data_IF_652001993548
#
_entry.id   IF_652001993548
#
_cell.length_a   1.000
_cell.length_b   1.000
_cell.length_c   1.000
_cell.angle_alpha   90.00
_cell.angle_beta   90.00
_cell.angle_gamma   90.00
#
_symmetry.space_group_name_H-M   'P 1'
#
loop_
_entity.id
_entity.type
_entity.pdbx_description
1 polymer ?
#
# COMPACT_ATOMS: atom_id res chain seq x y z
N UNK A 1 -6.42 0.37 2.60
CA UNK A 1 -7.85 0.30 2.08
C UNK A 1 -8.67 1.31 1.55
N UNK A 2 -8.77 1.26 -0.09
CA UNK A 2 -9.33 2.21 -0.46
C UNK A 2 -9.99 2.08 -2.33
N UNK A 3 -9.26 0.73 -2.26
CA UNK A 3 -9.46 0.61 -3.74
C UNK A 3 -10.89 0.25 -4.26
N UNK A 4 -12.13 -0.09 -3.65
CA UNK A 4 -13.36 -0.38 -3.93
C UNK A 4 -14.26 1.02 -4.31
N UNK A 5 -13.67 1.92 -3.05
CA UNK A 5 -14.21 3.39 -3.30
C UNK A 5 -13.53 4.37 -4.75
N UNK A 6 -12.46 4.15 -4.64
CA UNK A 6 -11.56 4.48 -5.49
C UNK A 6 -11.15 4.74 -7.17
N UNK A 7 -12.02 3.11 -6.87
CA UNK A 7 -11.97 2.26 -8.35
C UNK A 7 -13.33 1.82 -8.91
N UNK A 8 -13.83 0.87 -7.91
CA UNK A 8 -15.26 0.29 -8.44
C UNK A 8 -16.09 2.00 -8.70
N UNK A 9 -16.61 2.58 -7.45
CA UNK A 9 -17.60 3.35 -7.63
C UNK A 9 -16.72 4.38 -8.65
N UNK A 10 -15.87 4.85 -8.34
CA UNK A 10 -15.52 5.59 -9.86
C UNK A 10 -15.33 5.60 -11.08
N UNK A 11 -15.26 4.29 -11.16
CA UNK A 11 -15.59 3.24 -12.82
C UNK A 11 -17.11 3.57 -12.74
N UNK A 12 -17.92 3.05 -11.68
CA UNK A 12 -19.23 2.88 -12.39
C UNK A 12 -19.34 4.27 -12.85
N UNK A 13 -19.20 5.33 -11.98
CA UNK A 13 -19.98 6.89 -11.87
C UNK A 13 -19.03 7.33 -13.42
N UNK A 14 -17.82 6.89 -13.79
CA UNK A 14 -17.73 7.69 -15.09
C UNK A 14 -18.31 6.76 -16.28
N UNK A 15 -18.74 5.41 -15.98
CA UNK A 15 -19.51 5.07 -16.95
C UNK A 15 -21.14 5.21 -16.92
N UNK A 16 -21.69 5.63 -16.30
CA UNK A 16 -22.70 6.68 -16.14
C UNK A 16 -22.25 7.63 -17.00
N UNK A 17 -22.05 8.63 -16.43
CA UNK A 17 -21.56 10.20 -16.85
C UNK A 17 -20.84 10.19 -18.67
N UNK A 18 -20.54 9.12 -18.89
CA UNK A 18 -20.17 8.63 -20.48
C UNK A 18 -21.79 8.11 -20.98
N UNK A 19 -22.29 7.62 -20.50
CA UNK A 19 -23.47 7.26 -20.80
C UNK A 19 -24.58 8.84 -20.89
N UNK A 20 -24.48 9.40 -20.29
CA UNK A 20 -25.37 10.40 -20.04
C UNK A 20 -24.66 11.83 -20.97
N UNK A 21 -23.65 12.06 -20.85
CA UNK A 21 -22.45 13.16 -21.74
C UNK A 21 -21.93 12.71 -22.98
N UNK A 22 -22.08 11.82 -23.02
CA UNK A 22 -21.66 11.36 -24.55
C UNK A 22 -21.73 11.67 -26.07
N UNK A 23 -20.61 13.19 -26.28
CA UNK A 23 -20.59 14.24 -27.53
C UNK A 23 -20.39 13.28 -28.68
N UNK A 24 -21.39 13.28 -29.66
CA UNK A 24 -20.92 12.05 -31.00
C UNK A 24 -20.31 13.16 -31.75
N UNK A 25 -19.92 14.20 -31.67
CA UNK A 25 -18.99 14.79 -32.66
C UNK A 25 -17.01 14.71 -31.82
N UNK A 26 -16.98 14.82 -30.14
CA UNK A 26 -16.23 14.31 -29.89
C UNK A 26 -16.23 12.30 -30.23
N UNK A 27 -16.88 11.66 -30.35
CA UNK A 27 -16.63 10.36 -30.88
C UNK A 27 -16.37 10.31 -32.18
N UNK A 28 -16.88 10.88 -32.95
CA UNK A 28 -16.17 11.39 -34.21
C UNK A 28 -14.64 11.22 -34.43
N UNK A 29 -14.23 12.09 -33.72
CA UNK A 29 -12.92 12.32 -33.75
C UNK A 29 -12.02 11.14 -33.49
N UNK A 30 -12.36 10.33 -32.18
CA UNK A 30 -11.94 8.96 -31.79
C UNK A 30 -12.35 7.86 -32.49
N UNK A 31 -13.59 7.62 -32.96
CA UNK A 31 -13.54 6.29 -33.57
C UNK A 31 -13.21 6.43 -35.25
N UNK A 32 -13.95 7.78 -35.69
CA UNK A 32 -13.69 7.65 -37.15
C UNK A 32 -13.96 6.80 -38.42
N UNK A 33 -15.68 6.33 -37.76
CA UNK A 33 -16.74 5.63 -38.09
C UNK A 33 -17.62 5.84 -38.81
N UNK A 34 -18.38 5.79 -39.74
CA UNK A 34 -18.94 6.05 -40.25
C UNK A 34 -20.99 6.85 -39.85
N UNK A 35 -20.73 5.52 -39.04
CA UNK A 35 -22.13 5.74 -38.14
C UNK A 35 -22.02 6.26 -36.69
N UNK A 36 -21.19 7.14 -36.48
CA UNK A 36 -20.66 8.18 -35.05
C UNK A 36 -21.71 8.90 -34.47
N UNK A 37 -22.73 8.84 -35.05
CA UNK A 37 -23.76 9.66 -34.66
C UNK A 37 -24.68 9.40 -33.59
N UNK A 38 -24.95 7.82 -33.70
CA UNK A 38 -25.34 6.65 -33.16
C UNK A 38 -24.64 6.88 -31.31
N UNK A 39 -23.44 7.12 -31.35
CA UNK A 39 -22.98 7.07 -30.45
C UNK A 39 -22.99 8.53 -29.30
N UNK A 40 -24.45 8.54 -29.12
CA UNK A 40 -24.88 10.34 -28.47
C UNK A 40 -25.52 9.67 -26.86
N UNK A 41 -24.56 10.39 -25.95
CA UNK A 41 -25.42 10.30 -25.08
C UNK A 41 -26.91 11.45 -24.68
N UNK A 42 -27.28 10.36 -23.61
CA UNK A 42 -28.77 11.07 -22.90
C UNK A 42 -28.81 11.99 -23.14
N UNK A 43 -28.15 13.25 -22.65
CA UNK A 43 -28.43 14.63 -23.06
C UNK A 43 -28.27 15.02 -24.15
N UNK A 44 -27.44 15.18 -24.76
CA UNK A 44 -27.48 15.17 -26.13
C UNK A 44 -28.52 14.37 -27.06
N UNK A 45 -29.22 13.41 -26.85
CA UNK A 45 -30.07 12.51 -27.54
C UNK A 45 -31.33 13.05 -27.68
N UNK A 46 -31.71 13.91 -26.19
CA UNK A 46 -32.83 14.99 -25.54
C UNK A 46 -32.71 15.85 -26.94
N UNK A 47 -31.83 16.79 -26.89
CA UNK A 47 -31.99 17.75 -27.19
C UNK A 47 -31.94 17.75 -29.11
N UNK A 48 -31.07 16.91 -29.19
CA UNK A 48 -31.39 16.73 -31.21
C UNK A 48 -32.44 15.80 -31.50
N UNK A 49 -33.27 15.46 -30.59
CA UNK A 49 -34.44 14.62 -30.96
C UNK A 49 -33.79 12.85 -31.16
N UNK A 50 -32.74 12.58 -31.13
CA UNK A 50 -31.73 11.16 -30.87
C UNK A 50 -32.24 10.58 -29.79
N UNK A 51 -33.13 10.68 -29.44
CA UNK A 51 -33.76 10.30 -27.79
C UNK A 51 -33.59 8.86 -27.51
N UNK A 52 -33.67 7.74 -28.73
CA UNK A 52 -33.88 6.65 -28.68
C UNK A 52 -32.15 5.87 -28.31
N UNK A 53 -31.19 6.69 -29.22
CA UNK A 53 -29.70 6.36 -29.27
C UNK A 53 -29.11 6.77 -28.02
N UNK A 54 -30.19 8.40 -27.32
CA UNK A 54 -29.26 8.56 -26.13
C UNK A 54 -29.75 7.22 -24.78
N UNK A 55 -30.79 6.37 -24.59
CA UNK A 55 -31.36 5.55 -24.19
C UNK A 55 -30.57 4.41 -24.70
N UNK A 56 -30.40 3.93 -25.77
CA UNK A 56 -29.31 2.84 -26.17
C UNK A 56 -28.27 3.04 -25.40
N UNK A 57 -27.43 3.99 -25.23
CA UNK A 57 -25.83 4.68 -25.22
C UNK A 57 -26.15 4.05 -23.64
N UNK A 58 -26.78 4.73 -23.10
CA UNK A 58 -27.43 4.53 -21.29
C UNK A 58 -27.39 3.53 -20.84
N UNK A 59 -28.10 2.55 -21.74
CA UNK A 59 -28.56 0.95 -21.60
C UNK A 59 -27.12 0.52 -21.62
N UNK A 60 -26.61 0.45 -22.50
CA UNK A 60 -24.99 -0.03 -23.05
C UNK A 60 -24.04 0.11 -21.59
N UNK A 61 -23.62 1.40 -21.10
CA UNK A 61 -23.30 1.51 -20.00
C UNK A 61 -23.18 1.22 -18.94
N UNK A 62 -24.63 0.83 -18.36
CA UNK A 62 -25.18 0.25 -17.11
C UNK A 62 -24.55 -2.11 -17.71
N UNK A 63 -24.98 -2.22 -19.20
CA UNK A 63 -24.81 -3.60 -19.25
C UNK A 63 -23.69 -3.74 -18.52
N UNK A 64 -22.23 -3.06 -19.46
CA UNK A 64 -21.07 -3.07 -19.39
C UNK A 64 -21.03 -2.90 -17.89
N UNK A 65 -20.88 -2.11 -17.01
CA UNK A 65 -20.92 -1.95 -15.33
C UNK A 65 -21.26 -3.29 -14.41
N UNK A 66 -22.48 -3.90 -14.54
CA UNK A 66 -23.05 -4.95 -14.43
C UNK A 66 -22.10 -6.20 -14.84
N UNK A 67 -21.81 -6.43 -16.02
CA UNK A 67 -21.18 -7.15 -16.78
C UNK A 67 -19.77 -7.38 -16.15
N UNK A 68 -19.11 -6.45 -16.10
CA UNK A 68 -17.42 -5.94 -15.44
C UNK A 68 -17.36 -6.40 -14.07
N UNK A 69 -18.55 -5.96 -13.31
CA UNK A 69 -18.86 -6.30 -12.07
C UNK A 69 -18.88 -7.59 -11.42
N UNK A 70 -20.15 -8.14 -12.36
CA UNK A 70 -20.51 -9.55 -12.34
C UNK A 70 -18.94 -10.70 -12.59
N UNK A 71 -18.09 -10.82 -13.98
CA UNK A 71 -17.33 -11.15 -13.93
C UNK A 71 -16.04 -11.15 -13.51
N UNK A 72 -15.88 -10.12 -12.53
CA UNK A 72 -14.87 -9.83 -11.67
C UNK A 72 -15.07 -10.91 -10.42
N UNK A 73 -16.12 -10.26 -9.71
CA UNK A 73 -16.84 -10.94 -8.52
C UNK A 73 -16.31 -12.70 -8.75
N UNK A 74 -17.28 -13.47 -9.68
CA UNK A 74 -17.30 -14.52 -10.67
C UNK A 74 -15.77 -14.77 -10.58
N UNK A 75 -15.03 -14.71 -11.17
CA UNK A 75 -13.72 -15.01 -11.33
C UNK A 75 -12.94 -15.36 -10.45
N UNK A 76 -12.41 -13.88 -9.98
CA UNK A 76 -11.81 -13.46 -8.29
C UNK A 76 -12.18 -14.82 -7.34
N UNK A 77 -13.52 -14.89 -7.38
CA UNK A 77 -14.10 -16.15 -5.98
C UNK A 77 -13.56 -17.29 -6.91
N UNK A 78 -13.98 -17.61 -8.29
CA UNK A 78 -13.49 -18.82 -8.55
C UNK A 78 -11.84 -19.12 -8.34
N UNK A 79 -11.36 -17.87 -8.53
CA UNK A 79 -9.67 -17.97 -8.75
C UNK A 79 -9.39 -18.40 -7.22
N UNK A 80 -9.81 -17.69 -6.15
CA UNK A 80 -9.50 -17.52 -4.75
C UNK A 80 -9.91 -19.26 -4.34
N UNK A 81 -10.66 -19.46 -4.63
CA UNK A 81 -11.21 -21.11 -4.67
C UNK A 81 -10.38 -21.89 -4.67
N UNK A 82 -10.24 -21.85 -5.78
CA UNK A 82 -9.28 -23.04 -6.74
C UNK A 82 -8.18 -23.06 -5.50
N UNK A 83 -7.30 -21.45 -5.37
CA UNK A 83 -6.04 -21.51 -4.85
C UNK A 83 -6.43 -22.09 -3.55
N UNK A 84 -7.47 -22.03 -2.88
CA UNK A 84 -7.57 -22.50 -1.53
C UNK A 84 -7.85 -24.02 -1.41
N UNK A 85 -7.72 -24.84 -2.65
CA UNK A 85 -7.54 -26.27 -2.52
C UNK A 85 -6.14 -27.01 -1.96
N UNK A 86 -5.31 -25.76 -2.93
CA UNK A 86 -3.85 -26.66 -2.98
C UNK A 86 -2.96 -25.60 -1.55
N UNK A 87 -3.27 -24.24 -1.09
CA UNK A 87 -2.77 -23.69 -0.30
C UNK A 87 -4.06 -22.36 0.03
N UNK A 88 -3.90 -22.53 1.86
CA UNK A 88 -4.44 -21.48 2.83
C UNK A 88 -3.94 -20.28 2.05
N UNK A 89 -5.07 -19.14 1.75
CA UNK A 89 -4.61 -18.12 0.85
C UNK A 89 -5.00 -16.95 2.32
N UNK A 90 -5.42 -17.21 3.18
CA UNK A 90 -5.85 -16.76 4.46
C UNK A 90 -5.49 -17.75 5.87
N UNK A 91 -4.84 -16.80 6.55
CA UNK A 91 -4.07 -17.26 8.33
C UNK A 91 -5.98 -17.47 9.02
N UNK A 92 -5.27 -18.69 9.60
CA UNK A 92 -6.09 -19.20 10.65
C UNK A 92 -6.80 -17.68 11.75
N UNK A 93 -7.65 -16.98 12.06
CA UNK A 93 -8.12 -16.38 13.14
C UNK A 93 -7.32 -16.60 14.54
N UNK A 94 -6.95 -17.50 14.72
CA UNK A 94 -6.17 -17.50 16.38
C UNK A 94 -4.81 -17.04 15.41
N UNK A 95 -4.01 -17.63 14.33
CA UNK A 95 -2.99 -16.90 14.17
C UNK A 95 -3.06 -15.41 13.33
N UNK A 96 -4.07 -14.95 13.08
CA UNK A 96 -4.35 -13.52 13.26
C UNK A 96 -4.08 -12.62 13.84
N UNK A 97 -4.64 -13.18 15.22
CA UNK A 97 -4.49 -12.82 16.36
C UNK A 97 -3.33 -12.46 17.45
N UNK A 98 -2.49 -13.44 16.83
CA UNK A 98 -0.77 -13.42 17.48
C UNK A 98 -0.08 -12.13 16.47
N UNK A 99 -0.58 -12.31 15.60
CA UNK A 99 0.04 -10.98 14.50
C UNK A 99 0.69 -11.29 14.04
N UNK A 100 1.55 -10.42 12.96
CA UNK A 100 2.96 -10.35 12.40
C UNK A 100 4.34 -11.34 13.39
N UNK A 101 4.20 -11.46 14.28
CA UNK A 101 5.12 -11.71 15.39
C UNK A 101 4.86 -13.46 15.19
N UNK A 102 4.09 -14.31 14.66
CA UNK A 102 3.81 -15.50 14.38
C UNK A 102 4.14 -15.88 13.37
N UNK A 103 4.37 -14.74 12.18
CA UNK A 103 4.64 -14.93 10.75
C UNK A 103 5.91 -14.66 9.90
N UNK A 104 6.30 -13.70 10.57
CA UNK A 104 7.13 -12.65 9.93
C UNK A 104 8.41 -13.01 11.09
N UNK A 105 8.69 -13.36 12.49
CA UNK A 105 9.26 -13.07 13.75
C UNK A 105 9.99 -11.80 13.19
N UNK A 106 9.34 -10.39 13.15
CA UNK A 106 9.40 -9.76 13.77
C UNK A 106 8.85 -8.35 13.28
N UNK A 107 8.37 -7.57 14.63
CA UNK A 107 7.55 -6.51 14.42
C UNK A 107 8.42 -5.41 13.74
N UNK A 108 7.13 -4.92 12.31
CA UNK A 108 7.38 -4.04 11.59
C UNK A 108 7.77 -2.69 11.94
N UNK A 109 7.84 -2.41 13.36
CA UNK A 109 8.18 -0.81 14.17
C UNK A 109 8.68 -1.23 15.23
N UNK A 110 9.91 -1.75 14.82
CA UNK A 110 10.83 -1.66 16.59
C UNK A 110 12.09 -0.64 16.13
N UNK A 111 11.75 0.32 15.30
CA UNK A 111 12.13 1.40 15.15
C UNK A 111 11.61 2.89 15.18
N UNK A 112 11.60 3.33 16.35
CA UNK A 112 11.15 4.94 16.49
C UNK A 112 10.22 4.82 17.29
N UNK A 113 10.24 4.46 18.70
CA UNK A 113 9.64 4.84 19.86
C UNK A 113 9.69 4.88 21.43
N UNK A 114 11.06 5.03 21.84
CA UNK A 114 11.32 5.65 23.16
C UNK A 114 13.07 5.79 23.05
N UNK A 115 13.05 6.89 22.53
CA UNK A 115 14.08 8.05 23.28
C UNK A 115 13.96 8.32 24.85
N UNK A 116 14.18 7.70 25.93
CA UNK A 116 14.54 8.42 26.62
C UNK A 116 15.33 7.02 27.72
N UNK A 117 16.28 7.54 28.31
CA UNK A 117 17.23 6.99 29.70
C UNK A 117 17.37 6.02 29.70
N UNK A 118 18.25 5.33 29.50
CA UNK A 118 19.51 4.37 30.32
C UNK A 118 19.62 4.70 31.57
N UNK A 119 18.77 3.66 31.75
CA UNK A 119 18.94 2.44 33.08
C UNK A 119 19.33 3.65 34.37
N UNK A 120 19.32 4.60 35.17
CA UNK A 120 19.06 4.58 36.50
C UNK A 120 17.84 4.88 37.66
N UNK A 121 17.51 3.68 38.07
CA UNK A 121 17.75 3.37 39.73
C UNK A 121 17.68 1.86 39.69
N UNK A 122 18.21 1.70 41.06
CA UNK A 122 17.47 -0.28 41.74
C UNK A 122 18.15 -1.19 41.61
N UNK A 123 19.73 -0.76 41.92
CA UNK A 123 20.61 -2.29 42.81
C UNK A 123 21.19 -1.67 44.12
N UNK A 124 20.45 -1.23 45.12
CA UNK A 124 20.64 -0.82 46.57
C UNK A 124 19.61 -1.59 46.75
N UNK A 125 19.77 -3.30 47.18
CA UNK A 125 19.49 -3.92 48.67
C UNK A 125 19.88 -4.80 48.74
N UNK A 126 21.21 -4.63 49.91
CA UNK A 126 21.59 -5.93 50.27
C UNK A 126 20.80 -7.17 50.57
N UNK A 127 22.17 -8.36 50.44
CA UNK A 127 22.61 -9.57 50.99
C UNK A 127 23.69 -9.98 50.69
N UNK A 128 24.73 -9.72 51.41
CA UNK A 128 25.33 -10.43 52.52
C UNK A 128 25.83 -11.51 51.93
N UNK A 129 27.10 -12.00 51.91
CA UNK A 129 27.87 -13.27 52.36
C UNK A 129 29.23 -12.83 51.56
N UNK A 130 29.88 -12.67 52.98
CA UNK A 130 31.60 -13.05 53.54
C UNK A 130 32.60 -12.54 52.42
N UNK A 131 33.75 -12.03 53.22
CA UNK A 131 35.13 -12.02 52.48
C UNK A 131 35.99 -13.31 52.13
N UNK A 132 36.46 -13.13 51.50
CA UNK A 132 37.64 -13.80 51.61
C UNK A 132 38.97 -13.26 50.48
N UNK A 133 40.43 -13.35 51.32
CA UNK A 133 41.22 -12.13 50.38
C UNK A 133 42.50 -13.46 49.74
N UNK A 134 42.67 -12.08 48.68
CA UNK A 134 44.18 -12.99 48.67
C UNK A 134 44.11 -12.55 46.55
N UNK A 135 44.95 -12.28 46.15
CA UNK A 135 46.52 -12.06 45.99
C UNK A 135 47.02 -10.98 44.79
N UNK A 136 47.66 -10.27 44.89
CA UNK A 136 48.87 -9.49 44.61
C UNK A 136 49.43 -9.97 43.46
N UNK A 137 49.56 -9.68 42.06
CA UNK A 137 51.05 -9.42 40.91
C UNK A 137 50.86 -8.40 40.05
N UNK A 138 51.83 -7.54 40.06
CA UNK A 138 52.05 -6.12 39.23
C UNK A 138 53.26 -7.44 38.20
N UNK A 139 53.25 -6.97 37.12
CA UNK A 139 54.52 -7.23 35.80
C UNK A 139 53.61 -7.22 34.47
N UNK A 140 54.00 -6.58 33.21
CA UNK A 140 55.49 -6.15 32.93
C UNK A 140 55.15 -5.01 31.90
N UNK A 141 55.35 -3.80 31.65
CA UNK A 141 55.44 -2.95 30.40
C UNK A 141 55.53 -2.98 29.12
N UNK A 142 55.83 -1.86 28.14
CA UNK A 142 55.65 -0.66 28.09
C UNK A 142 55.64 0.47 27.01
N UNK A 143 54.91 1.96 27.10
CA UNK A 143 55.52 2.32 26.14
C UNK A 143 55.06 2.96 24.69
N UNK A 144 53.99 4.35 24.37
CA UNK A 144 53.98 4.97 24.08
C UNK A 144 54.20 5.19 22.44
N UNK A 145 52.83 5.38 22.03
CA UNK A 145 52.74 6.21 20.47
C UNK A 145 51.83 7.51 20.90
N UNK A 146 52.18 8.94 20.57
CA UNK A 146 51.49 9.96 20.87
C UNK A 146 50.83 10.17 19.55
N UNK A 147 49.50 10.60 20.19
CA UNK A 147 48.34 11.41 19.58
C UNK A 147 48.57 12.35 17.96
N UNK A 148 47.69 12.50 16.85
CA UNK A 148 47.62 13.48 16.26
C UNK A 148 46.01 13.42 15.57
N UNK A 149 44.87 14.05 16.16
CA UNK A 149 44.39 14.66 15.56
C UNK A 149 43.85 15.29 14.22
N UNK A 150 42.69 14.48 13.96
CA UNK A 150 41.81 15.41 13.89
C UNK A 150 41.42 16.56 12.43
N UNK A 151 41.08 16.49 11.90
CA UNK A 151 39.74 17.90 11.11
C UNK A 151 40.90 18.34 10.12
N UNK A 152 40.38 18.86 9.03
CA UNK A 152 39.41 19.70 8.40
C UNK A 152 39.36 19.48 6.90
N UNK A 153 37.98 19.28 6.00
CA UNK A 153 38.04 19.56 4.95
C UNK A 153 37.47 20.97 4.59
N UNK A 154 38.11 21.60 3.59
CA UNK A 154 38.13 22.27 2.90
C UNK A 154 38.15 23.03 1.55
N UNK A 155 37.11 22.41 0.71
CA UNK A 155 36.45 22.87 -0.81
C UNK A 155 37.82 23.46 -1.93
N UNK A 156 37.70 23.14 -2.49
CA UNK A 156 37.56 23.65 -4.64
C UNK A 156 37.89 23.05 -5.06
N UNK A 157 36.30 22.61 -6.02
CA UNK A 157 36.55 22.60 -7.19
C UNK A 157 36.27 23.78 -8.28
N UNK A 158 37.50 23.67 -8.92
CA UNK A 158 37.30 24.83 -10.35
C UNK A 158 38.08 25.03 -11.22
N UNK A 159 37.94 24.42 -12.37
CA UNK A 159 38.37 24.73 -13.66
C UNK A 159 39.24 23.15 -14.30
#
# INVERSE_FOLDING_TARGET
MAVFHTHAVAGSLGGILTGFFANPKLNRLFYMVPEWQHYIGLSYGLHSGQVKAGFKQMGVQLLGIVFVVTLNVIMTSLICLLIRLAVPLRLSEEELLNGDDAVHGEEAYALWGDGEKFESSRYTSTYGVEEVPGSRTNRDGPMMGPDEDNDFNVLGHSS
#
